data_IF_991841104460
#
_entry.id   IF_991841104460
#
_cell.length_a   1.000
_cell.length_b   1.000
_cell.length_c   1.000
_cell.angle_alpha   90.00
_cell.angle_beta   90.00
_cell.angle_gamma   90.00
#
_symmetry.space_group_name_H-M   'P 1'
#
loop_
_entity.id
_entity.type
_entity.pdbx_description
1 polymer ?
#
# COMPACT_ATOMS: atom_id res chain seq x y z
N UNK A 1 -62.94 6.92 13.52
CA UNK A 1 -61.64 6.57 13.60
C UNK A 1 -60.44 6.89 12.52
N UNK A 2 -59.91 7.90 12.28
CA UNK A 2 -59.03 8.66 11.60
C UNK A 2 -57.79 7.76 11.42
N UNK A 3 -57.47 7.29 9.99
CA UNK A 3 -56.20 6.58 10.37
C UNK A 3 -55.20 7.21 10.49
N UNK A 4 -54.38 6.71 11.16
CA UNK A 4 -52.53 7.06 11.76
C UNK A 4 -51.98 7.52 10.23
N UNK A 5 -51.21 8.62 10.25
CA UNK A 5 -50.60 8.76 9.42
C UNK A 5 -49.30 7.74 9.14
N UNK A 6 -48.80 7.17 8.45
CA UNK A 6 -48.13 6.00 8.13
C UNK A 6 -46.58 6.69 7.99
N UNK A 7 -45.56 6.35 8.53
CA UNK A 7 -44.24 7.01 8.38
C UNK A 7 -43.64 6.67 7.07
N UNK A 8 -44.27 7.48 6.39
CA UNK A 8 -43.50 7.57 4.65
C UNK A 8 -41.72 7.31 5.30
N UNK A 9 -41.68 6.07 4.82
CA UNK A 9 -39.79 6.10 4.82
C UNK A 9 -39.00 6.91 3.79
N UNK A 10 -38.35 7.95 4.55
CA UNK A 10 -37.93 8.59 3.18
C UNK A 10 -36.15 8.25 2.65
N UNK A 11 -36.49 7.89 1.41
CA UNK A 11 -35.66 6.88 1.02
C UNK A 11 -34.45 8.40 0.32
N UNK A 12 -33.18 8.47 0.69
CA UNK A 12 -32.26 9.54 0.26
C UNK A 12 -31.94 9.06 -1.23
N UNK A 13 -31.80 7.38 -1.59
CA UNK A 13 -31.40 6.73 -2.71
C UNK A 13 -32.61 6.95 -3.84
N UNK A 14 -34.46 6.80 -3.68
CA UNK A 14 -35.46 6.95 -4.18
C UNK A 14 -35.34 8.50 -4.61
N UNK A 15 -35.07 9.57 -3.56
CA UNK A 15 -35.35 10.67 -4.10
C UNK A 15 -34.28 11.26 -5.03
N UNK A 16 -33.02 10.59 -5.21
CA UNK A 16 -31.97 10.82 -5.91
C UNK A 16 -32.22 10.45 -7.07
N UNK A 17 -32.63 9.17 -7.52
CA UNK A 17 -33.07 8.33 -8.44
C UNK A 17 -34.31 9.11 -9.17
N UNK A 18 -35.33 9.73 -8.31
CA UNK A 18 -36.42 10.79 -8.88
C UNK A 18 -36.04 11.83 -9.57
N UNK A 19 -34.73 12.59 -8.95
CA UNK A 19 -34.15 13.76 -9.82
C UNK A 19 -33.28 13.41 -10.98
N UNK A 20 -32.67 12.27 -10.78
CA UNK A 20 -32.25 11.59 -12.18
C UNK A 20 -33.00 11.72 -13.27
N UNK A 21 -33.98 10.89 -13.07
CA UNK A 21 -34.72 10.65 -13.69
C UNK A 21 -35.91 11.86 -14.91
N UNK A 22 -35.53 13.22 -14.24
CA UNK A 22 -36.42 14.26 -14.36
C UNK A 22 -35.23 14.94 -14.85
N UNK A 23 -33.53 14.71 -15.28
CA UNK A 23 -32.50 14.93 -15.43
C UNK A 23 -32.26 15.23 -16.84
N UNK A 24 -31.45 16.28 -17.86
CA UNK A 24 -31.24 16.13 -18.85
C UNK A 24 -30.70 15.16 -19.54
N UNK A 25 -31.02 14.90 -20.60
CA UNK A 25 -30.50 13.16 -21.06
C UNK A 25 -28.54 13.48 -21.19
N UNK A 26 -28.33 14.69 -21.23
CA UNK A 26 -26.71 14.37 -21.39
C UNK A 26 -26.39 14.24 -20.13
N UNK A 27 -26.91 14.39 -18.93
CA UNK A 27 -26.42 14.07 -17.48
C UNK A 27 -26.86 12.48 -17.23
N UNK A 28 -27.74 11.84 -17.79
CA UNK A 28 -28.02 10.62 -17.99
C UNK A 28 -27.03 10.04 -18.78
N UNK A 29 -27.13 10.21 -20.23
CA UNK A 29 -25.60 10.12 -20.67
C UNK A 29 -24.44 9.59 -20.21
N UNK A 30 -23.53 10.96 -19.21
CA UNK A 30 -22.61 11.12 -18.96
C UNK A 30 -22.55 9.77 -17.75
N UNK A 31 -23.96 10.13 -17.03
CA UNK A 31 -23.18 9.16 -15.75
C UNK A 31 -23.22 7.52 -16.40
N UNK A 32 -23.32 7.35 -17.29
CA UNK A 32 -23.49 5.69 -18.17
C UNK A 32 -21.74 5.35 -17.97
N UNK A 33 -21.01 6.65 -18.29
CA UNK A 33 -19.20 6.04 -18.13
C UNK A 33 -19.01 6.19 -17.40
N UNK A 34 -19.63 7.41 -16.18
CA UNK A 34 -19.09 7.87 -14.83
C UNK A 34 -19.58 6.87 -14.22
N UNK A 35 -20.43 6.28 -13.68
CA UNK A 35 -20.30 4.80 -13.31
C UNK A 35 -19.40 3.85 -13.00
N UNK A 36 -19.59 3.41 -14.00
CA UNK A 36 -18.23 2.07 -14.48
C UNK A 36 -16.59 2.73 -14.31
N UNK A 37 -16.65 3.80 -14.48
CA UNK A 37 -15.05 4.55 -14.33
C UNK A 37 -15.12 4.41 -13.19
N UNK A 38 -16.34 4.90 -12.13
CA UNK A 38 -15.81 4.94 -10.95
C UNK A 38 -15.42 3.89 -10.16
N UNK A 39 -15.98 3.14 -10.48
CA UNK A 39 -16.26 1.25 -10.16
C UNK A 39 -14.93 0.89 -10.37
N UNK A 40 -14.45 0.81 -11.58
CA UNK A 40 -13.31 -0.16 -12.19
C UNK A 40 -12.33 0.84 -11.31
N UNK A 41 -12.28 2.72 -11.42
CA UNK A 41 -11.20 3.22 -10.38
C UNK A 41 -10.78 2.98 -8.64
N UNK A 42 -12.24 2.80 -8.57
CA UNK A 42 -12.34 2.11 -6.49
C UNK A 42 -11.64 0.89 -6.53
N UNK A 43 -11.76 0.02 -8.10
CA UNK A 43 -11.83 -1.30 -7.69
C UNK A 43 -9.93 -1.41 -7.56
N UNK A 44 -9.88 -0.52 -8.74
CA UNK A 44 -8.05 -0.39 -8.61
C UNK A 44 -7.34 0.25 -7.34
N UNK A 45 -7.75 0.98 -6.86
CA UNK A 45 -7.67 1.90 -5.70
C UNK A 45 -7.23 0.97 -4.96
N UNK A 46 -8.80 0.18 -4.51
CA UNK A 46 -8.98 -0.70 -3.36
C UNK A 46 -7.71 -2.01 -3.61
N UNK A 47 -7.38 -3.06 -5.00
CA UNK A 47 -6.18 -3.74 -5.39
C UNK A 47 -4.97 -3.10 -4.58
N UNK A 48 -4.88 -1.54 -5.47
CA UNK A 48 -3.21 -0.76 -4.92
C UNK A 48 -3.11 -0.52 -3.79
N UNK A 49 -4.44 -0.76 -2.72
CA UNK A 49 -4.11 -0.60 -1.13
C UNK A 49 -3.59 -1.75 -0.64
N UNK A 50 -4.47 -2.72 -1.07
CA UNK A 50 -4.43 -4.15 -0.60
C UNK A 50 -2.88 -4.71 -1.10
N UNK A 51 -2.21 -4.57 -1.96
CA UNK A 51 -0.80 -4.50 -2.41
C UNK A 51 0.20 -3.70 -1.61
N UNK A 52 -0.12 -2.49 -1.33
CA UNK A 52 0.83 -2.25 -0.25
C UNK A 52 0.15 -2.49 1.09
N UNK A 53 -0.39 -2.80 1.34
CA UNK A 53 -1.03 -3.58 2.79
C UNK A 53 0.09 -4.87 2.51
N UNK A 54 0.03 -5.52 1.68
CA UNK A 54 0.85 -7.31 1.60
C UNK A 54 2.14 -6.53 1.26
N UNK A 55 2.52 -5.74 0.69
CA UNK A 55 4.25 -5.66 0.83
C UNK A 55 4.59 -5.14 1.86
N UNK A 56 3.79 -3.94 2.74
CA UNK A 56 4.14 -3.43 4.04
C UNK A 56 4.04 -5.22 5.52
N UNK A 57 3.35 -6.05 4.65
CA UNK A 57 3.06 -6.61 5.63
C UNK A 57 4.41 -8.15 5.27
N UNK A 58 4.76 -8.14 4.35
CA UNK A 58 6.11 -9.12 3.54
C UNK A 58 7.30 -8.45 4.24
N UNK A 59 7.30 -7.05 4.01
CA UNK A 59 8.40 -6.28 4.30
C UNK A 59 8.85 -6.43 5.96
N UNK A 60 7.22 -6.74 7.08
CA UNK A 60 7.33 -6.41 8.09
C UNK A 60 8.04 -8.24 8.45
N UNK A 61 7.77 -9.11 7.87
CA UNK A 61 8.77 -10.50 7.89
C UNK A 61 9.81 -10.51 7.90
N UNK A 62 10.09 -9.76 6.61
CA UNK A 62 11.69 -9.88 6.25
C UNK A 62 12.34 -9.22 7.56
N UNK A 63 11.78 -8.35 7.98
CA UNK A 63 12.48 -7.25 8.61
C UNK A 63 12.26 -8.06 10.57
N UNK A 64 12.06 -8.79 10.48
CA UNK A 64 12.59 -10.09 11.61
C UNK A 64 13.84 -10.92 11.58
N UNK A 65 14.69 -10.17 11.08
CA UNK A 65 16.35 -10.29 10.91
C UNK A 65 16.70 -8.91 11.49
N UNK A 66 17.36 -8.98 12.74
CA UNK A 66 18.57 -7.75 13.09
C UNK A 66 19.13 -7.68 11.84
N UNK A 67 19.27 -6.08 11.89
CA UNK A 67 20.59 -5.81 11.07
C UNK A 67 21.81 -5.95 11.47
N UNK A 68 22.43 -6.71 11.23
CA UNK A 68 23.15 -7.44 11.87
C UNK A 68 24.83 -6.99 11.81
N UNK A 69 24.77 -6.61 10.49
CA UNK A 69 25.64 -5.64 9.95
C UNK A 69 25.61 -4.26 9.60
N UNK A 70 26.03 -2.93 9.59
CA UNK A 70 26.16 -1.88 8.62
C UNK A 70 26.91 -1.56 8.25
N UNK A 71 27.91 -1.30 6.74
CA UNK A 71 29.24 -0.80 6.40
C UNK A 71 28.62 0.67 5.53
N UNK A 72 29.21 1.30 6.38
CA UNK A 72 29.75 2.77 5.56
C UNK A 72 30.99 3.40 5.83
N UNK A 73 31.24 4.44 4.34
CA UNK A 73 32.45 5.15 4.62
C UNK A 73 32.56 6.44 5.03
N UNK A 74 33.70 6.39 5.67
CA UNK A 74 34.06 7.68 6.57
C UNK A 74 34.11 9.14 5.40
N UNK A 75 34.43 9.89 5.97
CA UNK A 75 34.69 11.44 4.95
C UNK A 75 36.26 10.74 4.70
N UNK A 76 37.24 10.27 5.66
CA UNK A 76 38.32 10.22 5.34
C UNK A 76 38.39 8.65 4.37
N UNK A 77 37.45 8.61 3.79
CA UNK A 77 37.47 7.06 2.64
C UNK A 77 37.79 5.99 3.01
N UNK A 78 38.14 6.16 4.93
CA UNK A 78 37.97 4.44 5.50
C UNK A 78 36.28 3.65 5.34
N UNK A 79 36.51 2.15 5.23
CA UNK A 79 34.90 1.69 5.56
C UNK A 79 35.09 1.20 7.20
N UNK A 80 33.95 1.23 7.24
CA UNK A 80 33.41 0.66 8.68
C UNK A 80 32.56 -0.07 8.19
N UNK A 81 32.84 -0.99 9.53
CA UNK A 81 31.26 -2.02 9.92
C UNK A 81 31.20 -2.07 11.23
N UNK A 82 29.49 -1.44 11.30
CA UNK A 82 29.03 -1.79 12.51
C UNK A 82 28.44 -3.16 12.85
N UNK A 83 28.85 -3.89 13.97
CA UNK A 83 27.94 -5.26 13.86
C UNK A 83 27.91 -5.46 15.75
N UNK A 84 26.65 -5.58 15.62
CA UNK A 84 26.64 -6.09 17.24
C UNK A 84 27.00 -5.31 18.22
N UNK A 85 26.93 -3.80 17.86
CA UNK A 85 27.55 -2.76 18.92
C UNK A 85 28.92 -2.47 18.49
N UNK A 86 29.46 -3.00 17.83
CA UNK A 86 30.83 -2.71 17.89
C UNK A 86 31.54 -2.01 16.51
N UNK A 87 31.49 -1.02 16.43
CA UNK A 87 32.52 -0.66 15.22
C UNK A 87 34.11 -0.96 14.84
N UNK A 88 34.13 -1.89 13.53
CA UNK A 88 35.75 -2.10 13.69
C UNK A 88 36.02 -1.43 12.10
N UNK A 89 36.64 -1.27 11.78
CA UNK A 89 37.32 -0.22 10.29
C UNK A 89 37.84 -1.64 9.77
N UNK A 90 37.30 -1.71 8.32
CA UNK A 90 37.02 -2.76 7.43
C UNK A 90 38.39 -2.05 6.28
N UNK A 91 39.44 -3.13 7.05
CA UNK A 91 40.95 -3.22 6.33
C UNK A 91 40.42 -3.49 4.83
N UNK A 92 40.97 -3.08 3.53
CA UNK A 92 40.75 -3.10 2.19
C UNK A 92 40.66 -4.44 1.84
N UNK A 93 41.59 -5.22 2.29
CA UNK A 93 42.02 -6.85 1.98
C UNK A 93 41.08 -7.83 2.52
N UNK A 94 40.41 -7.75 3.80
CA UNK A 94 39.30 -8.18 3.92
C UNK A 94 37.83 -8.50 3.90
N UNK A 95 37.97 -7.69 2.60
CA UNK A 95 36.74 -7.49 1.60
C UNK A 95 36.67 -8.63 0.43
N UNK A 96 37.43 -8.96 0.28
CA UNK A 96 37.75 -9.72 -0.93
C UNK A 96 38.07 -11.07 -0.62
N UNK A 97 38.75 -11.02 0.80
CA UNK A 97 38.76 -12.65 1.16
C UNK A 97 37.55 -13.11 2.11
N UNK A 98 36.30 -12.08 2.42
CA UNK A 98 35.91 -13.18 3.08
C UNK A 98 34.93 -13.61 2.34
N UNK A 99 34.90 -15.22 2.78
CA UNK A 99 34.12 -15.80 1.88
C UNK A 99 32.26 -15.42 1.96
N UNK A 100 32.08 -15.51 0.80
CA UNK A 100 30.67 -14.84 0.26
C UNK A 100 29.80 -15.58 1.26
N UNK A 101 28.89 -15.29 1.54
CA UNK A 101 27.89 -16.43 2.22
C UNK A 101 27.27 -16.87 1.18
N UNK A 102 27.09 -18.31 1.45
CA UNK A 102 26.98 -19.10 0.29
C UNK A 102 25.34 -18.96 0.14
N UNK A 103 24.69 -19.39 -1.35
CA UNK A 103 23.62 -18.42 -1.69
C UNK A 103 22.61 -19.24 -0.70
N UNK A 104 21.53 -18.13 -0.21
CA UNK A 104 20.40 -18.61 0.37
C UNK A 104 19.47 -19.60 0.18
N UNK A 105 19.49 -21.00 0.64
CA UNK A 105 18.70 -22.10 -0.19
C UNK A 105 17.58 -21.60 0.86
N UNK A 106 16.53 -20.99 -0.11
CA UNK A 106 14.95 -21.00 0.20
C UNK A 106 14.51 -22.25 0.17
N UNK A 107 13.72 -23.39 1.19
CA UNK A 107 13.33 -24.46 1.42
C UNK A 107 11.92 -23.53 1.20
#
# INVERSE_FOLDING_TARGET
MEPLPSPHAYSVMADALSKFHTAPEWIQALSLVMVPVTLVGLGLCLLQAVKEIAAMALRRGERQGEPLYAIYRTEDGRLMMYARGVVRELQGGELEDAPLPGPIRRH
#
